data_IF_329129719108
#
_entry.id   IF_329129719108
#
_cell.length_a   1.000
_cell.length_b   1.000
_cell.length_c   1.000
_cell.angle_alpha   90.00
_cell.angle_beta   90.00
_cell.angle_gamma   90.00
#
_symmetry.space_group_name_H-M   'P 1'
#
loop_
_entity.id
_entity.type
_entity.pdbx_description
1 polymer ?
#
# COMPACT_ATOMS: atom_id res chain seq x y z
N UNK A 1 8.72 -20.93 16.43
CA UNK A 1 9.24 -20.24 14.98
C UNK A 1 9.80 -19.42 14.98
N UNK A 2 10.82 -19.30 13.97
CA UNK A 2 12.26 -18.74 13.44
C UNK A 2 11.71 -18.00 12.56
N UNK A 3 12.77 -16.26 12.68
CA UNK A 3 12.32 -15.27 11.57
C UNK A 3 13.76 -14.87 11.02
N UNK A 4 13.51 -14.88 10.11
CA UNK A 4 14.89 -14.15 8.99
C UNK A 4 13.95 -12.80 8.84
N UNK A 5 15.21 -12.05 8.56
CA UNK A 5 15.28 -10.32 8.20
C UNK A 5 15.50 -10.16 6.74
N UNK A 6 14.48 -9.67 5.56
CA UNK A 6 15.49 -9.25 4.68
C UNK A 6 14.64 -7.80 4.21
N UNK A 7 15.61 -7.23 3.95
CA UNK A 7 15.03 -5.45 3.42
C UNK A 7 14.18 -5.75 2.31
N UNK A 8 13.28 -4.62 2.25
CA UNK A 8 12.02 -4.42 1.59
C UNK A 8 12.43 -4.66 0.02
N UNK A 9 13.45 -4.15 -0.55
CA UNK A 9 14.42 -4.46 -2.01
C UNK A 9 14.58 -5.42 -2.17
N UNK A 10 14.73 -6.49 -1.53
CA UNK A 10 15.33 -8.28 -1.43
C UNK A 10 14.27 -8.39 -1.16
N UNK A 11 13.17 -8.26 -0.57
CA UNK A 11 11.75 -8.88 -0.67
C UNK A 11 10.94 -9.06 -1.59
N UNK A 12 10.82 -7.88 -2.04
CA UNK A 12 9.91 -7.57 -3.36
C UNK A 12 10.91 -7.99 -4.85
N UNK A 13 10.15 -7.91 -5.62
CA UNK A 13 9.82 -7.75 -6.70
C UNK A 13 10.80 -6.34 -7.52
N UNK A 14 10.43 -5.46 -6.89
CA UNK A 14 10.68 -4.21 -6.84
C UNK A 14 10.03 -2.93 -5.59
N UNK A 15 10.78 -2.01 -5.58
CA UNK A 15 10.13 -0.75 -4.68
C UNK A 15 10.52 0.50 -5.66
N UNK A 16 9.37 1.38 -5.57
CA UNK A 16 9.40 2.45 -6.36
C UNK A 16 8.20 3.17 -5.76
N UNK A 17 8.34 4.19 -6.75
CA UNK A 17 7.40 5.52 -6.14
C UNK A 17 6.19 6.07 -7.24
N UNK A 18 5.16 6.25 -6.81
CA UNK A 18 4.27 7.07 -7.90
C UNK A 18 5.07 8.37 -8.56
N UNK A 19 4.56 8.82 -9.55
CA UNK A 19 4.93 10.23 -10.30
C UNK A 19 4.96 11.57 -9.05
N UNK A 20 6.23 12.10 -9.32
CA UNK A 20 6.06 13.67 -8.43
C UNK A 20 5.47 14.66 -9.31
N UNK A 21 5.39 14.53 -10.83
CA UNK A 21 4.77 15.61 -11.62
C UNK A 21 3.05 15.75 -11.39
N UNK A 22 2.53 16.58 -11.47
CA UNK A 22 1.29 17.20 -11.43
C UNK A 22 0.42 17.30 -12.63
N UNK A 23 -0.18 16.13 -13.16
CA UNK A 23 -0.63 15.55 -14.26
C UNK A 23 -2.49 16.69 -14.11
N UNK A 24 -2.25 17.20 -15.46
CA UNK A 24 -3.98 17.83 -15.82
C UNK A 24 -4.93 17.52 -15.34
N UNK A 25 -5.65 18.14 -14.11
CA UNK A 25 -6.88 17.35 -14.08
C UNK A 25 -7.98 17.70 -15.32
N UNK A 26 -8.63 16.31 -16.17
CA UNK A 26 -9.90 16.59 -16.50
C UNK A 26 -10.90 16.19 -16.00
N UNK A 27 -12.57 16.24 -16.72
CA UNK A 27 -13.69 15.90 -16.14
C UNK A 27 -13.90 15.12 -16.00
N UNK A 28 -13.02 13.83 -17.04
CA UNK A 28 -13.28 12.51 -17.29
C UNK A 28 -12.17 11.55 -17.84
N UNK A 29 -11.61 10.87 -17.15
CA UNK A 29 -10.57 10.10 -17.61
C UNK A 29 -9.85 8.93 -16.45
N UNK A 30 -8.85 8.61 -16.22
CA UNK A 30 -7.82 7.77 -15.65
C UNK A 30 -7.75 8.26 -14.06
N UNK A 31 -8.11 7.91 -13.06
CA UNK A 31 -8.15 7.74 -11.44
C UNK A 31 -6.61 8.07 -11.11
N UNK A 32 -6.10 9.24 -10.80
CA UNK A 32 -4.94 9.67 -9.76
C UNK A 32 -4.88 9.92 -7.98
N UNK A 33 -3.98 8.35 -7.67
CA UNK A 33 -4.60 8.11 -6.57
C UNK A 33 -3.17 8.66 -5.92
N UNK A 34 -3.51 9.45 -4.77
CA UNK A 34 -2.55 10.33 -4.29
C UNK A 34 -2.92 9.29 -2.52
N UNK A 35 -1.81 9.92 -1.66
CA UNK A 35 -1.84 9.40 -0.31
C UNK A 35 -3.20 9.96 0.53
N UNK A 36 -3.85 11.01 -0.26
CA UNK A 36 -5.24 11.42 0.56
C UNK A 36 -6.24 10.18 -0.12
N UNK A 37 -6.04 9.18 -0.93
CA UNK A 37 -7.25 8.84 -0.99
C UNK A 37 -6.99 7.55 -0.65
N UNK A 38 -5.93 6.91 -0.24
CA UNK A 38 -5.52 5.95 0.56
C UNK A 38 -6.16 5.84 2.37
N UNK A 39 -7.31 5.12 2.36
CA UNK A 39 -8.12 5.13 3.61
C UNK A 39 -7.61 3.47 4.55
N UNK A 40 -7.71 3.64 5.79
CA UNK A 40 -7.59 2.73 6.54
C UNK A 40 -8.22 1.09 6.22
N UNK A 41 -9.31 1.29 5.23
CA UNK A 41 -9.75 0.35 4.51
C UNK A 41 -10.19 0.57 2.99
N UNK A 42 -9.45 1.05 2.58
CA UNK A 42 -9.32 0.87 0.79
C UNK A 42 -8.97 1.72 0.29
N UNK A 43 -9.38 2.20 -0.99
CA UNK A 43 -8.92 3.82 -1.86
C UNK A 43 -10.27 4.28 -1.66
N UNK A 44 -10.16 5.36 -1.71
CA UNK A 44 -11.19 6.58 -2.07
C UNK A 44 -11.07 6.68 -4.05
N UNK A 45 -11.49 6.36 -4.49
CA UNK A 45 -11.91 6.66 -5.77
C UNK A 45 -12.38 7.66 -6.48
N UNK A 46 -13.73 7.61 -5.57
CA UNK A 46 -14.54 8.53 -5.99
C UNK A 46 -13.85 10.30 -5.84
N UNK A 47 -13.02 10.35 -4.88
CA UNK A 47 -12.38 11.68 -4.47
C UNK A 47 -11.12 12.07 -5.02
N UNK A 48 -10.48 10.69 -5.94
CA UNK A 48 -9.94 11.30 -6.77
C UNK A 48 -9.80 11.66 -7.77
N UNK A 49 -8.69 12.37 -8.05
CA UNK A 49 -8.57 13.57 -9.66
C UNK A 49 -8.98 12.67 -10.95
N UNK A 50 -8.96 13.24 -11.65
CA UNK A 50 -8.82 12.15 -13.05
C UNK A 50 -8.20 12.69 -13.65
N UNK A 51 -6.99 12.13 -14.38
CA UNK A 51 -6.34 13.09 -15.71
C UNK A 51 -6.27 12.02 -17.13
N UNK A 52 -5.43 12.76 -17.85
CA UNK A 52 -5.68 12.22 -19.44
C UNK A 52 -5.65 10.91 -19.70
N UNK A 53 -5.69 10.13 -21.04
CA UNK A 53 -5.07 8.70 -21.10
C UNK A 53 -3.64 9.32 -21.14
N UNK A 54 -2.81 10.48 -21.65
CA UNK A 54 -1.52 10.55 -22.20
C UNK A 54 -0.87 10.20 -21.64
N UNK A 55 -1.05 11.23 -20.31
CA UNK A 55 -0.72 11.12 -18.59
C UNK A 55 -0.94 10.39 -17.82
N UNK A 56 -2.11 9.34 -17.98
CA UNK A 56 -1.85 7.64 -17.41
C UNK A 56 -1.03 7.00 -18.03
N UNK A 57 -1.02 6.73 -19.09
CA UNK A 57 0.01 6.03 -20.07
C UNK A 57 1.62 6.51 -19.27
N UNK A 58 1.74 8.04 -19.52
CA UNK A 58 2.99 8.32 -19.13
C UNK A 58 3.89 7.90 -17.50
N UNK A 59 3.02 7.90 -16.38
CA UNK A 59 2.65 8.26 -15.14
C UNK A 59 3.24 6.92 -15.12
N UNK A 60 2.26 5.33 -15.84
CA UNK A 60 2.44 3.95 -15.75
C UNK A 60 4.20 3.61 -16.20
N UNK A 61 4.66 4.26 -17.34
CA UNK A 61 5.98 3.93 -17.59
C UNK A 61 6.85 3.46 -16.53
N UNK A 62 6.64 4.22 -15.41
CA UNK A 62 7.88 4.18 -14.01
C UNK A 62 6.94 3.39 -12.96
N UNK A 63 5.69 3.75 -12.74
CA UNK A 63 4.89 3.41 -11.73
C UNK A 63 3.43 2.42 -12.12
N UNK A 64 3.76 1.81 -13.13
CA UNK A 64 2.44 0.82 -13.36
C UNK A 64 2.18 -0.09 -12.55
N UNK A 65 0.97 0.16 -11.39
CA UNK A 65 0.17 -0.69 -10.98
C UNK A 65 -0.36 -2.11 -11.31
N UNK A 66 0.01 -2.65 -10.22
CA UNK A 66 -0.41 -4.22 -10.78
C UNK A 66 -1.14 -5.23 -9.83
N UNK A 67 -2.08 -6.30 -9.92
CA UNK A 67 -2.66 -7.05 -8.90
C UNK A 67 -1.51 -7.46 -8.08
N UNK A 68 -1.98 -7.77 -6.37
CA UNK A 68 -1.01 -8.37 -5.58
C UNK A 68 0.05 -6.95 -5.04
N UNK A 69 0.47 -5.40 -5.68
CA UNK A 69 0.86 -4.75 -5.39
C UNK A 69 0.46 -4.01 -3.99
N UNK A 70 1.67 -3.54 -3.06
CA UNK A 70 0.84 -3.16 -2.03
C UNK A 70 1.65 -1.61 -2.28
N UNK A 71 0.58 -0.28 -2.27
CA UNK A 71 0.34 0.78 -2.09
C UNK A 71 0.91 1.44 -0.23
N UNK A 72 1.71 2.68 -0.31
CA UNK A 72 1.92 2.86 0.91
C UNK A 72 2.36 4.34 0.95
N UNK A 73 1.34 5.01 2.08
CA UNK A 73 1.16 6.62 1.55
C UNK A 73 2.30 7.41 2.84
N UNK A 74 3.26 7.80 1.69
CA UNK A 74 4.46 8.56 1.92
C UNK A 74 4.59 10.00 2.38
N UNK A 75 3.54 10.68 2.22
CA UNK A 75 3.41 12.20 2.82
C UNK A 75 1.80 12.48 3.46
N UNK A 76 1.61 12.89 4.18
CA UNK A 76 0.77 13.51 4.82
C UNK A 76 0.34 11.96 6.09
N UNK A 77 -0.57 11.45 5.84
CA UNK A 77 -0.92 10.78 6.84
C UNK A 77 0.00 9.59 6.48
N UNK A 78 1.14 9.18 7.10
CA UNK A 78 2.18 8.45 6.65
C UNK A 78 1.31 7.32 7.26
N UNK A 79 1.89 6.12 6.15
CA UNK A 79 2.02 4.43 6.80
C UNK A 79 0.49 4.03 6.57
N UNK A 80 -0.40 4.52 5.95
CA UNK A 80 -1.42 4.31 5.10
C UNK A 80 -1.35 3.49 4.03
N UNK A 81 -1.85 1.87 4.10
CA UNK A 81 -1.40 0.38 3.56
C UNK A 81 -2.78 -0.23 2.43
N UNK A 82 -2.10 0.19 1.64
CA UNK A 82 -3.58 -0.80 0.63
C UNK A 82 -2.86 -1.76 -0.79
N UNK A 83 -3.37 -3.25 -0.13
CA UNK A 83 -2.97 -4.01 -1.05
C UNK A 83 -4.08 -4.34 -2.05
N UNK A 84 -3.43 -4.08 -3.56
CA UNK A 84 -4.09 -4.13 -4.73
C UNK A 84 -4.74 -5.77 -4.74
N UNK A 85 -5.99 -6.11 -4.91
CA UNK A 85 -6.29 -7.81 -4.88
C UNK A 85 -7.16 -7.57 -6.55
N UNK A 86 -7.05 -6.49 -6.93
CA UNK A 86 -8.10 -6.55 -8.63
C UNK A 86 -6.91 -6.18 -9.58
N UNK A 87 -7.49 -5.90 -10.94
CA UNK A 87 -6.80 -5.33 -11.73
C UNK A 87 -7.03 -3.80 -11.94
N UNK A 88 -5.91 -3.34 -11.49
CA UNK A 88 -6.18 -1.65 -10.86
C UNK A 88 -5.95 -1.10 -12.60
N UNK A 89 -6.92 0.34 -12.77
CA UNK A 89 -6.53 0.99 -13.90
C UNK A 89 -6.53 2.63 -13.36
N UNK A 90 -5.59 3.05 -12.56
CA UNK A 90 -5.26 3.96 -12.13
C UNK A 90 -3.67 4.16 -11.90
N UNK A 91 -3.44 6.04 -11.80
CA UNK A 91 -1.98 6.19 -12.06
C UNK A 91 -2.17 6.33 -10.28
N UNK A 92 -0.34 6.53 -9.96
CA UNK A 92 -0.31 6.45 -8.47
C UNK A 92 0.58 7.74 -8.49
N UNK A 93 0.64 9.01 -7.10
CA UNK A 93 1.44 10.19 -7.21
C UNK A 93 1.81 10.06 -5.80
N UNK A 94 3.07 10.09 -5.81
CA UNK A 94 3.86 10.30 -4.46
C UNK A 94 3.40 9.01 -3.35
N UNK A 95 3.16 8.20 -3.47
CA UNK A 95 2.64 6.84 -3.21
C UNK A 95 3.92 5.92 -3.47
N UNK A 96 3.97 5.36 -2.15
CA UNK A 96 5.36 4.36 -2.28
C UNK A 96 4.38 2.83 -2.92
N UNK A 97 5.00 2.01 -3.79
CA UNK A 97 4.71 1.09 -4.26
C UNK A 97 5.53 -0.19 -4.54
N UNK A 98 5.65 -1.11 -3.78
CA UNK A 98 5.61 -2.41 -3.52
C UNK A 98 5.70 -3.42 -4.53
N UNK A 99 6.15 -3.83 -5.71
CA UNK A 99 6.06 -4.85 -6.60
C UNK A 99 5.93 -5.94 -6.15
N UNK A 100 5.31 -6.61 -6.03
CA UNK A 100 5.08 -8.29 -6.23
C UNK A 100 4.05 -9.19 -6.77
N UNK A 101 4.72 -9.77 -7.46
CA UNK A 101 3.85 -11.24 -8.59
C UNK A 101 3.18 -11.97 -7.62
N UNK A 102 4.16 -12.62 -6.55
CA UNK A 102 3.46 -13.86 -5.60
C UNK A 102 1.97 -13.21 -4.29
N UNK A 103 1.36 -13.81 -4.65
CA UNK A 103 -0.28 -13.19 -3.83
C UNK A 103 0.13 -13.38 -2.53
N UNK A 104 0.91 -14.50 -1.75
CA UNK A 104 1.29 -14.95 -0.53
C UNK A 104 2.71 -14.03 0.04
N UNK A 105 3.43 -13.50 -0.70
CA UNK A 105 4.22 -12.42 -0.54
C UNK A 105 3.63 -11.20 0.38
N UNK A 106 2.71 -10.76 -0.92
CA UNK A 106 1.92 -9.43 -1.07
C UNK A 106 1.17 -9.60 0.33
N UNK A 107 0.42 -10.70 0.67
CA UNK A 107 -0.34 -10.68 2.08
C UNK A 107 0.39 -10.49 2.87
N UNK A 108 1.82 -11.02 3.06
CA UNK A 108 2.73 -10.95 4.31
C UNK A 108 2.83 -9.95 4.34
N UNK A 109 3.68 -8.94 3.15
CA UNK A 109 3.70 -7.70 3.49
C UNK A 109 3.13 -6.83 4.04
N UNK A 110 1.61 -6.73 3.80
CA UNK A 110 0.17 -6.39 3.91
C UNK A 110 0.48 -5.81 5.36
N UNK A 111 0.18 -7.05 5.83
CA UNK A 111 -0.08 -7.55 7.24
C UNK A 111 1.21 -7.16 8.29
N UNK A 112 2.60 -7.42 7.74
CA UNK A 112 3.71 -6.98 8.62
C UNK A 112 3.66 -5.47 8.56
N UNK A 113 3.83 -4.76 7.42
CA UNK A 113 3.28 -3.32 7.26
C UNK A 113 2.55 -2.70 8.83
N UNK A 114 1.29 -3.31 8.70
CA UNK A 114 0.69 -2.67 9.89
C UNK A 114 0.69 -3.31 10.92
N UNK A 115 1.89 -3.84 11.48
CA UNK A 115 2.20 -4.22 12.85
C UNK A 115 2.66 -3.02 13.57
N UNK A 116 2.54 -2.85 14.68
CA UNK A 116 2.99 -1.98 16.06
C UNK A 116 4.80 -1.84 15.85
N UNK A 117 5.15 -2.66 15.45
CA UNK A 117 6.58 -3.07 15.21
C UNK A 117 7.06 -2.07 14.24
N UNK A 118 6.54 -2.29 13.67
CA UNK A 118 7.06 -1.53 11.69
C UNK A 118 6.35 -0.09 11.93
N UNK A 119 5.30 -0.04 12.75
CA UNK A 119 4.94 1.58 12.82
C UNK A 119 5.89 2.29 13.45
N UNK A 120 5.94 1.82 14.67
CA UNK A 120 7.24 1.99 15.88
C UNK A 120 8.55 2.45 14.98
N UNK A 121 8.72 1.24 14.01
CA UNK A 121 9.86 1.84 13.15
C UNK A 121 10.15 3.08 12.70
N UNK A 122 9.34 2.95 11.57
CA UNK A 122 8.94 4.18 10.73
C UNK A 122 8.66 5.69 11.40
N UNK A 123 7.99 5.70 12.53
CA UNK A 123 7.81 6.64 13.57
C UNK A 123 9.09 7.11 13.92
N UNK A 124 10.28 5.79 14.02
CA UNK A 124 11.47 6.48 14.79
C UNK A 124 12.22 7.05 13.76
N UNK A 125 12.12 6.66 12.35
CA UNK A 125 12.94 7.25 10.67
C UNK A 125 12.29 8.71 10.82
N UNK A 126 11.06 9.23 11.30
CA UNK A 126 10.30 10.68 10.72
C UNK A 126 10.99 11.68 11.97
N UNK A 127 11.15 10.97 13.05
CA UNK A 127 11.44 12.30 14.88
C UNK A 127 12.80 12.10 14.33
N UNK A 128 13.92 11.97 13.44
CA UNK A 128 15.09 12.55 13.26
C UNK A 128 14.58 13.42 11.66
N UNK A 129 13.57 13.56 11.51
CA UNK A 129 13.42 14.38 9.93
C UNK A 129 12.72 15.82 10.29
N UNK A 130 13.23 16.57 10.05
CA UNK A 130 12.36 18.26 10.09
C UNK A 130 11.05 18.13 8.63
N UNK A 131 11.21 16.79 7.98
CA UNK A 131 10.71 17.00 7.11
C UNK A 131 9.35 15.67 7.15
N UNK A 132 8.47 16.07 7.09
CA UNK A 132 7.26 14.81 7.45
C UNK A 132 7.11 13.77 6.55
N UNK A 133 7.99 13.14 5.92
CA UNK A 133 7.52 12.64 4.43
C UNK A 133 8.55 11.14 4.98
N UNK A 134 8.38 10.11 4.42
CA UNK A 134 9.08 9.58 4.01
C UNK A 134 9.47 8.66 3.10
N UNK A 135 10.80 8.71 2.63
CA UNK A 135 11.72 8.22 1.66
C UNK A 135 11.48 7.15 0.87
N UNK A 136 11.76 7.28 -0.49
CA UNK A 136 12.08 5.81 -1.25
C UNK A 136 13.17 5.23 -0.92
N UNK A 137 14.25 5.52 -0.32
CA UNK A 137 15.22 4.54 0.46
C UNK A 137 15.11 4.41 1.64
N UNK A 138 14.33 4.76 2.31
CA UNK A 138 13.54 4.58 3.40
C UNK A 138 12.85 3.14 2.93
N UNK A 139 11.82 3.51 2.18
CA UNK A 139 10.94 2.05 1.81
C UNK A 139 12.01 0.93 1.39
N UNK A 140 12.31 0.98 0.60
CA UNK A 140 13.83 -0.18 0.50
C UNK A 140 14.32 -0.64 1.63
N UNK A 141 14.65 -0.27 2.68
CA UNK A 141 15.76 -0.24 3.78
C UNK A 141 14.45 -1.03 4.78
N UNK A 142 13.24 -0.99 4.70
CA UNK A 142 12.32 -1.50 5.69
C UNK A 142 12.70 -2.78 5.84
N UNK A 143 13.00 -3.41 7.37
CA UNK A 143 13.33 -4.27 7.67
C UNK A 143 12.01 -5.67 7.90
N UNK A 144 11.95 -6.56 6.61
CA UNK A 144 10.86 -7.07 6.53
C UNK A 144 11.17 -8.48 7.18
N UNK A 145 10.88 -8.99 8.22
CA UNK A 145 11.04 -10.14 8.88
C UNK A 145 9.69 -11.18 8.85
N UNK A 146 10.31 -12.46 8.50
CA UNK A 146 8.72 -13.64 7.63
C UNK A 146 9.72 -14.77 8.66
N UNK A 147 8.98 -15.61 9.00
CA UNK A 147 8.97 -16.85 9.05
C UNK A 147 10.02 -17.85 7.89
N UNK A 148 10.72 -18.48 8.40
CA UNK A 148 11.64 -19.47 7.68
C UNK A 148 10.73 -20.20 7.13
N UNK A 149 9.83 -21.41 7.99
CA UNK A 149 8.99 -22.10 7.57
C UNK A 149 7.62 -20.75 6.40
N UNK A 150 7.40 -21.43 5.58
CA UNK A 150 6.40 -21.30 4.36
C UNK A 150 4.86 -21.38 5.16
N UNK A 151 4.72 -22.49 6.33
CA UNK A 151 3.37 -23.20 6.41
C UNK A 151 2.91 -22.10 7.78
N UNK A 152 4.21 -21.66 8.63
CA UNK A 152 4.18 -20.68 9.51
C UNK A 152 3.65 -19.64 8.98
N UNK A 153 3.85 -18.83 8.06
CA UNK A 153 3.56 -17.76 7.33
C UNK A 153 1.96 -17.91 6.53
N UNK A 154 1.79 -18.98 5.92
CA UNK A 154 0.33 -19.25 5.57
C UNK A 154 -0.69 -19.24 6.39
N UNK A 155 0.04 -20.09 7.78
CA UNK A 155 -1.37 -19.94 8.91
C UNK A 155 -1.61 -18.73 9.29
N UNK A 156 -0.34 -17.67 9.43
CA UNK A 156 -0.68 -16.62 10.21
C UNK A 156 -1.35 -15.75 8.76
N UNK A 157 -1.26 -15.44 7.97
CA UNK A 157 -2.02 -15.10 6.94
C UNK A 157 -3.49 -15.75 7.36
N UNK A 158 -3.97 -16.96 7.06
CA UNK A 158 -5.19 -17.40 6.83
C UNK A 158 -5.88 -16.48 8.26
N UNK A 159 -5.31 -16.52 9.41
CA UNK A 159 -6.25 -16.32 10.73
C UNK A 159 -6.23 -14.28 10.44
N UNK A 160 -5.35 -13.76 9.90
CA UNK A 160 -5.31 -12.26 9.84
C UNK A 160 -6.35 -12.08 9.10
N UNK A 161 -6.29 -12.59 7.65
CA UNK A 161 -7.48 -12.49 6.50
C UNK A 161 -8.96 -12.81 7.26
N UNK A 162 -9.13 -14.02 7.97
CA UNK A 162 -10.62 -14.11 8.65
C UNK A 162 -11.03 -12.97 9.47
N UNK A 163 -9.67 -12.40 10.64
CA UNK A 163 -9.85 -11.35 11.51
C UNK A 163 -10.63 -9.96 10.36
N UNK A 164 -9.84 -9.58 9.56
CA UNK A 164 -10.04 -9.04 8.36
C UNK A 164 -11.08 -8.91 7.59
N UNK A 165 -11.49 -10.07 6.91
CA UNK A 165 -13.16 -10.07 6.50
C UNK A 165 -14.24 -10.21 7.68
N UNK A 166 -13.82 -10.61 8.93
CA UNK A 166 -14.94 -10.25 10.18
C UNK A 166 -15.02 -8.97 10.42
N UNK A 167 -13.97 -7.82 10.19
CA UNK A 167 -14.06 -6.11 10.46
C UNK A 167 -14.59 -5.91 9.41
N UNK A 168 -14.50 -6.09 8.16
CA UNK A 168 -14.96 -5.60 6.94
C UNK A 168 -16.62 -5.82 6.61
N UNK A 169 -16.81 -6.91 7.27
CA UNK A 169 -18.14 -7.72 7.33
C UNK A 169 -18.76 -6.80 8.11
N UNK A 170 -18.54 -6.67 9.35
CA UNK A 170 -19.67 -5.84 10.90
C UNK A 170 -19.68 -4.51 10.34
N UNK A 171 -18.37 -3.66 9.72
CA UNK A 171 -18.36 -2.26 8.94
C UNK A 171 -19.76 -2.20 7.95
N UNK A 172 -19.58 -2.82 7.01
CA UNK A 172 -20.54 -2.79 6.30
C UNK A 172 -22.12 -3.05 6.65
N UNK A 173 -22.23 -4.02 7.75
CA UNK A 173 -23.22 -4.18 8.67
C UNK A 173 -23.82 -2.80 9.67
N UNK A 174 -22.72 -2.49 10.03
CA UNK A 174 -22.89 -1.19 10.77
C UNK A 174 -23.27 0.26 9.66
N UNK A 175 -22.95 0.01 8.89
CA UNK A 175 -23.21 1.12 7.88
C UNK A 175 -24.35 1.14 7.27
N UNK A 176 -24.99 -0.24 7.09
CA UNK A 176 -26.39 -0.17 6.63
C UNK A 176 -27.35 0.05 7.51
N UNK A 177 -27.02 -0.50 8.95
CA UNK A 177 -27.74 -0.14 10.34
C UNK A 177 -28.17 1.18 10.12
N UNK A 178 -26.98 2.06 10.14
CA UNK A 178 -27.15 3.94 10.37
C UNK A 178 -27.96 4.29 8.89
N UNK A 179 -28.31 3.61 7.98
CA UNK A 179 -28.85 4.41 7.01
C UNK A 179 -30.20 3.81 6.77
N UNK A 180 -30.60 2.92 7.42
CA UNK A 180 -31.81 2.85 7.61
C UNK A 180 -32.90 3.43 8.84
#
# INVERSE_FOLDING_TARGET
MKFKTLKASEYCDSVRDGTHDSPKKVEKGYKLITSKNIKEYGLDLENASDISEEDYKKVNERSLVEKNDVLYSMIGTIGLIHRVNYEPNYAIKNIGLFKIKNEQKSKWLYYYLKTPKMKNYINSLLAGSTQQYITLNNLRELPIQIPEDIEDTNKIIHILELLENKITYNTHTNNNLLAA
#
